data_IF_041013127527
#
_entry.id   IF_041013127527
#
_cell.length_a   1.000
_cell.length_b   1.000
_cell.length_c   1.000
_cell.angle_alpha   90.00
_cell.angle_beta   90.00
_cell.angle_gamma   90.00
#
_symmetry.space_group_name_H-M   'P 1'
#
loop_
_entity.id
_entity.type
_entity.pdbx_description
1 polymer ?
#
# COMPACT_ATOMS: atom_id res chain seq x y z
N UNK A 1 -6.27 -16.87 -60.06
CA UNK A 1 -6.58 -16.36 -59.41
C UNK A 1 -8.12 -15.59 -59.39
N UNK A 2 -9.51 -15.99 -58.89
CA UNK A 2 -10.27 -15.40 -59.41
C UNK A 2 -10.92 -14.32 -58.04
N UNK A 3 -10.61 -13.63 -58.44
CA UNK A 3 -10.80 -12.33 -56.95
C UNK A 3 -12.59 -12.19 -57.38
N UNK A 4 -13.07 -13.50 -56.41
CA UNK A 4 -14.80 -12.57 -56.53
C UNK A 4 -14.97 -11.00 -55.81
N UNK A 5 -15.38 -10.50 -56.35
CA UNK A 5 -16.05 -8.71 -56.27
C UNK A 5 -17.56 -9.34 -55.63
N UNK A 6 -17.22 -9.74 -54.45
CA UNK A 6 -18.06 -9.43 -53.43
C UNK A 6 -18.52 -7.90 -53.27
N UNK A 7 -19.95 -7.45 -53.97
CA UNK A 7 -20.59 -6.65 -53.52
C UNK A 7 -21.06 -6.41 -52.26
N UNK A 8 -20.35 -5.62 -51.68
CA UNK A 8 -20.78 -5.59 -49.75
C UNK A 8 -21.56 -4.49 -50.05
N UNK A 9 -22.45 -4.35 -49.45
CA UNK A 9 -23.70 -3.18 -49.25
C UNK A 9 -22.54 -2.33 -48.20
N UNK A 10 -22.76 -1.27 -48.25
CA UNK A 10 -22.03 -0.19 -47.56
C UNK A 10 -22.73 -0.58 -45.81
N UNK A 11 -23.95 -0.60 -45.54
CA UNK A 11 -23.90 -1.13 -43.83
C UNK A 11 -23.25 -2.29 -43.72
N UNK A 12 -23.39 -3.05 -44.39
CA UNK A 12 -22.74 -4.54 -44.31
C UNK A 12 -21.02 -3.94 -44.03
N UNK A 13 -20.67 -3.49 -44.38
CA UNK A 13 -18.84 -2.95 -44.40
C UNK A 13 -18.72 -2.13 -43.26
N UNK A 14 -19.53 -1.27 -42.68
CA UNK A 14 -19.91 -0.59 -41.44
C UNK A 14 -19.85 -1.13 -40.63
N UNK A 15 -20.80 -2.56 -40.42
CA UNK A 15 -20.70 -3.62 -39.29
C UNK A 15 -19.75 -3.91 -39.05
N UNK A 16 -19.28 -4.62 -40.36
CA UNK A 16 -17.71 -5.33 -40.00
C UNK A 16 -16.52 -4.74 -39.55
N UNK A 17 -16.68 -3.19 -39.73
CA UNK A 17 -16.00 -2.59 -39.63
C UNK A 17 -15.68 -2.04 -37.64
N UNK A 18 -17.09 -1.84 -37.82
CA UNK A 18 -17.00 -1.90 -35.89
C UNK A 18 -17.22 -3.20 -35.28
N UNK A 19 -17.13 -4.37 -35.84
CA UNK A 19 -16.91 -5.83 -35.15
C UNK A 19 -15.00 -5.96 -35.48
N UNK A 20 -14.04 -5.33 -36.25
CA UNK A 20 -12.93 -5.04 -36.17
C UNK A 20 -12.33 -4.13 -35.06
N UNK A 21 -12.87 -3.02 -35.28
CA UNK A 21 -12.68 -2.11 -34.39
C UNK A 21 -12.66 -2.87 -32.07
N UNK A 22 -14.01 -3.25 -32.79
CA UNK A 22 -14.67 -3.95 -31.48
C UNK A 22 -13.30 -5.22 -30.42
N UNK A 23 -12.84 -6.09 -31.61
CA UNK A 23 -12.25 -6.94 -31.43
C UNK A 23 -10.63 -6.41 -31.06
N UNK A 24 -10.31 -5.20 -31.59
CA UNK A 24 -8.82 -4.94 -31.82
C UNK A 24 -9.39 -4.57 -29.80
N UNK A 25 -9.92 -3.79 -29.58
CA UNK A 25 -10.10 -3.55 -28.20
C UNK A 25 -10.09 -4.70 -27.24
N UNK A 26 -11.01 -5.67 -28.02
CA UNK A 26 -11.08 -6.32 -26.68
C UNK A 26 -9.77 -7.36 -26.32
N UNK A 27 -9.23 -7.33 -27.83
CA UNK A 27 -7.93 -7.97 -27.61
C UNK A 27 -6.40 -7.88 -26.69
N UNK A 28 -7.12 -5.77 -26.92
CA UNK A 28 -6.04 -5.43 -25.97
C UNK A 28 -6.21 -5.31 -24.74
N UNK A 29 -7.40 -5.79 -24.05
CA UNK A 29 -7.92 -5.69 -22.95
C UNK A 29 -7.40 -6.68 -22.41
N UNK A 30 -7.63 -8.05 -23.08
CA UNK A 30 -7.34 -9.36 -22.88
C UNK A 30 -5.68 -9.41 -22.21
N UNK A 31 -4.72 -8.92 -23.45
CA UNK A 31 -3.56 -8.83 -23.11
C UNK A 31 -2.84 -8.19 -22.15
N UNK A 32 -3.83 -7.10 -21.44
CA UNK A 32 -3.47 -6.51 -20.20
C UNK A 32 -3.87 -7.27 -19.32
N UNK A 33 -4.84 -7.72 -19.10
CA UNK A 33 -5.23 -8.59 -18.06
C UNK A 33 -4.33 -9.85 -17.78
N UNK A 34 -3.74 -10.30 -18.78
CA UNK A 34 -3.43 -11.19 -19.01
C UNK A 34 -1.69 -11.55 -18.01
N UNK A 35 -1.32 -10.43 -17.96
CA UNK A 35 -0.12 -10.24 -17.39
C UNK A 35 0.10 -9.93 -15.50
N UNK A 36 -1.26 -9.82 -14.83
CA UNK A 36 -1.89 -9.78 -14.00
C UNK A 36 -3.63 -9.17 -13.63
N UNK A 37 -4.12 -9.64 -12.84
CA UNK A 37 -5.59 -9.09 -12.43
C UNK A 37 -5.55 -7.95 -12.59
N UNK A 38 -6.49 -6.95 -12.93
CA UNK A 38 -6.99 -5.97 -13.25
C UNK A 38 -8.60 -5.10 -12.88
N UNK A 39 -8.63 -4.20 -12.03
CA UNK A 39 -10.01 -3.78 -12.16
C UNK A 39 -10.69 -3.83 -13.52
N UNK A 40 -12.12 -3.27 -13.07
CA UNK A 40 -12.58 -2.57 -14.37
C UNK A 40 -12.18 -1.08 -14.55
N UNK A 41 -12.03 -0.75 -13.94
CA UNK A 41 -11.10 0.71 -14.24
C UNK A 41 -10.23 1.10 -14.63
N UNK A 42 -9.36 -0.21 -14.13
CA UNK A 42 -8.11 0.01 -15.16
C UNK A 42 -8.05 -0.45 -16.28
N UNK A 43 -8.68 -1.09 -16.45
CA UNK A 43 -9.29 -1.53 -18.17
C UNK A 43 -9.79 -0.45 -18.93
N UNK A 44 -11.23 0.35 -18.38
CA UNK A 44 -11.48 1.51 -18.64
C UNK A 44 -10.26 2.52 -19.17
N UNK A 45 -9.46 2.93 -18.20
CA UNK A 45 -8.43 4.06 -18.27
C UNK A 45 -7.45 3.72 -19.39
N UNK A 46 -6.86 2.24 -19.49
CA UNK A 46 -6.35 1.93 -20.61
C UNK A 46 -6.56 2.07 -21.62
N UNK A 47 -7.98 1.58 -22.02
CA UNK A 47 -8.95 1.50 -23.49
C UNK A 47 -9.09 2.84 -24.06
N UNK A 48 -9.28 3.64 -22.91
CA UNK A 48 -9.74 5.39 -23.29
C UNK A 48 -8.85 6.22 -24.16
N UNK A 49 -7.88 5.57 -24.27
CA UNK A 49 -6.71 6.43 -24.87
C UNK A 49 -6.60 6.01 -26.24
N UNK A 50 -7.53 5.15 -27.28
CA UNK A 50 -7.36 5.09 -28.34
C UNK A 50 -8.64 4.50 -29.22
N UNK A 51 -10.02 4.10 -27.47
CA UNK A 51 -11.42 3.77 -28.09
C UNK A 51 -12.26 4.95 -27.13
N UNK A 52 -13.18 4.89 -27.66
CA UNK A 52 -14.61 6.02 -27.23
C UNK A 52 -15.32 4.93 -26.48
N UNK A 53 -16.05 5.36 -25.62
CA UNK A 53 -16.78 4.98 -24.21
C UNK A 53 -18.05 3.98 -24.86
N UNK A 54 -18.49 4.32 -25.43
CA UNK A 54 -19.65 3.31 -25.82
C UNK A 54 -18.92 1.94 -26.47
N UNK A 55 -17.68 1.76 -26.71
CA UNK A 55 -16.97 0.67 -27.41
C UNK A 55 -16.19 -0.02 -25.95
N UNK A 56 -15.75 1.11 -25.26
CA UNK A 56 -15.28 0.64 -23.74
C UNK A 56 -16.15 -0.03 -22.94
N UNK A 57 -17.66 0.22 -23.07
CA UNK A 57 -18.73 -0.14 -22.19
C UNK A 57 -18.90 -1.83 -22.76
N UNK A 58 -18.94 -1.74 -24.01
CA UNK A 58 -19.25 -3.07 -24.90
C UNK A 58 -18.56 -4.36 -24.59
N UNK A 59 -16.68 -3.95 -24.44
CA UNK A 59 -15.53 -4.68 -24.10
C UNK A 59 -15.90 -5.00 -22.74
N UNK A 60 -15.93 -4.24 -21.63
CA UNK A 60 -16.13 -4.39 -20.39
C UNK A 60 -17.07 -5.58 -20.30
N UNK A 61 -18.67 -5.23 -20.66
CA UNK A 61 -19.74 -6.24 -20.40
C UNK A 61 -18.80 -7.73 -21.03
N UNK A 62 -18.73 -7.48 -22.21
CA UNK A 62 -18.17 -9.01 -22.65
C UNK A 62 -17.38 -9.52 -21.91
N UNK A 63 -16.01 -8.93 -21.33
CA UNK A 63 -15.22 -9.20 -20.33
C UNK A 63 -15.30 -9.78 -19.18
N UNK A 64 -16.54 -9.30 -18.62
CA UNK A 64 -17.13 -9.34 -17.50
C UNK A 64 -18.32 -10.41 -17.73
N UNK A 65 -18.68 -10.87 -18.84
CA UNK A 65 -19.66 -11.87 -18.72
C UNK A 65 -19.03 -13.13 -19.16
N UNK A 66 -17.74 -13.17 -19.78
CA UNK A 66 -16.81 -13.99 -19.67
C UNK A 66 -15.65 -14.55 -18.27
N UNK A 67 -16.19 -13.88 -17.46
CA UNK A 67 -15.31 -13.86 -16.49
C UNK A 67 -13.96 -13.12 -15.79
N UNK A 68 -13.32 -13.16 -17.04
CA UNK A 68 -12.57 -11.62 -17.10
C UNK A 68 -11.97 -10.91 -16.13
N UNK A 69 -13.04 -9.96 -16.12
CA UNK A 69 -13.27 -8.70 -15.14
C UNK A 69 -14.02 -9.31 -13.85
N UNK A 70 -13.42 -8.97 -12.95
CA UNK A 70 -14.79 -9.54 -11.20
C UNK A 70 -13.95 -8.33 -10.52
N UNK A 71 -14.72 -7.33 -10.20
CA UNK A 71 -13.88 -6.49 -9.00
C UNK A 71 -14.33 -7.12 -7.71
N UNK A 72 -15.28 -7.83 -7.23
CA UNK A 72 -15.58 -8.57 -6.16
C UNK A 72 -14.30 -9.19 -5.90
N UNK A 73 -14.29 -10.46 -6.57
CA UNK A 73 -12.97 -11.76 -6.97
C UNK A 73 -11.72 -10.73 -7.01
N UNK A 74 -11.35 -9.82 -7.78
CA UNK A 74 -10.14 -8.60 -7.29
C UNK A 74 -9.94 -8.31 -6.29
N UNK A 75 -10.98 -7.78 -5.37
CA UNK A 75 -10.74 -6.93 -4.58
C UNK A 75 -10.72 -8.22 -3.23
N UNK A 76 -10.73 -9.07 -3.22
CA UNK A 76 -10.90 -10.42 -2.70
C UNK A 76 -9.14 -11.07 -2.40
N UNK A 77 -8.77 -11.06 -3.56
CA UNK A 77 -7.35 -11.17 -3.62
C UNK A 77 -6.52 -10.02 -3.32
N UNK A 78 -6.79 -8.94 -4.10
CA UNK A 78 -6.13 -7.81 -3.10
C UNK A 78 -6.10 -7.41 -1.51
N UNK A 79 -7.05 -7.53 -1.00
CA UNK A 79 -6.99 -7.62 0.40
C UNK A 79 -6.37 -8.95 0.94
N UNK A 80 -6.70 -9.88 0.58
CA UNK A 80 -5.15 -11.57 1.05
C UNK A 80 -4.19 -11.25 1.03
N UNK A 81 -4.13 -10.82 -0.48
CA UNK A 81 -2.10 -10.43 -0.81
C UNK A 81 -1.78 -10.05 0.33
N UNK A 82 -2.55 -8.29 0.44
CA UNK A 82 -1.92 -7.15 1.24
C UNK A 82 -2.14 -7.52 2.63
N UNK A 83 -2.65 -8.41 3.30
CA UNK A 83 -2.70 -9.61 5.16
C UNK A 83 -1.78 -9.82 4.97
N UNK A 84 -1.31 -10.76 3.98
CA UNK A 84 -0.26 -12.02 3.91
C UNK A 84 0.83 -11.26 3.95
N UNK A 85 1.27 -10.70 2.47
CA UNK A 85 2.33 -10.22 1.76
C UNK A 85 3.04 -9.07 2.39
N UNK A 86 1.96 -7.62 2.19
CA UNK A 86 2.38 -6.41 2.86
C UNK A 86 1.84 -6.03 4.16
N UNK A 87 3.49 -5.14 4.90
CA UNK A 87 3.30 -4.81 5.96
C UNK A 87 2.34 -3.71 6.47
N UNK A 88 1.06 -3.58 5.86
CA UNK A 88 -0.11 -2.55 5.38
C UNK A 88 -0.89 -2.61 6.37
N UNK A 89 -1.75 -1.32 7.07
CA UNK A 89 -3.11 -1.62 7.20
C UNK A 89 -4.27 -1.43 6.34
N UNK A 90 -5.39 -1.81 7.45
CA UNK A 90 -6.73 -1.58 6.34
C UNK A 90 -7.30 -0.11 5.80
N UNK A 91 -6.63 0.75 6.34
CA UNK A 91 -7.30 1.41 5.87
C UNK A 91 -6.08 2.55 4.71
N UNK A 92 -5.10 1.53 4.75
CA UNK A 92 -4.22 1.78 3.27
C UNK A 92 -5.14 1.05 2.18
N UNK A 93 -5.39 -0.18 2.65
CA UNK A 93 -6.04 -1.02 1.36
C UNK A 93 -7.07 -0.16 1.04
N UNK A 94 -8.21 -0.10 1.73
CA UNK A 94 -8.83 0.45 0.99
C UNK A 94 -8.85 1.66 0.25
N UNK A 95 -7.73 2.59 0.55
CA UNK A 95 -7.49 3.91 0.08
C UNK A 95 -6.91 4.00 -1.65
N UNK A 96 -5.93 2.19 -1.22
CA UNK A 96 -5.29 1.65 -2.35
C UNK A 96 -6.46 1.07 -3.54
N UNK A 97 -7.53 0.08 -2.84
CA UNK A 97 -8.81 -0.57 -4.08
C UNK A 97 -9.46 1.24 -4.38
N UNK A 98 -9.54 2.39 -3.53
CA UNK A 98 -10.47 3.26 -4.23
C UNK A 98 -9.56 4.03 -5.83
N UNK A 99 -8.46 4.22 -5.20
CA UNK A 99 -7.76 4.43 -6.28
C UNK A 99 -7.97 3.45 -7.67
N UNK A 100 -7.60 2.32 -7.26
CA UNK A 100 -8.08 1.28 -7.92
C UNK A 100 -9.49 1.72 -8.88
N UNK A 101 -10.29 2.47 -8.69
CA UNK A 101 -11.72 2.64 -8.91
C UNK A 101 -12.64 1.55 -8.46
N UNK A 102 -12.28 0.75 -7.26
CA UNK A 102 -13.51 -0.11 -6.98
C UNK A 102 -14.08 0.67 -6.21
N UNK A 103 -15.66 0.17 -6.04
CA UNK A 103 -16.95 0.57 -5.63
C UNK A 103 -16.60 0.16 -4.34
N UNK A 104 -17.09 1.40 -3.25
CA UNK A 104 -17.19 1.31 -2.05
C UNK A 104 -17.77 0.11 -1.06
N UNK A 105 -19.25 -0.06 -1.67
CA UNK A 105 -19.62 -1.43 -1.45
C UNK A 105 -19.30 -2.67 -1.70
N UNK A 106 -18.15 -2.93 -2.41
CA UNK A 106 -17.38 -4.02 -2.62
C UNK A 106 -16.08 -3.63 -1.99
N UNK A 107 -15.52 -2.96 -1.35
CA UNK A 107 -14.16 -2.67 -0.05
C UNK A 107 -14.76 -2.82 1.09
N UNK A 108 -16.13 -2.60 1.02
CA UNK A 108 -16.81 -2.60 2.13
C UNK A 108 -17.27 -3.95 3.17
N UNK A 109 -17.54 -4.72 1.83
CA UNK A 109 -17.76 -5.95 1.92
C UNK A 109 -16.81 -6.64 2.55
N UNK A 110 -15.65 -6.91 1.64
CA UNK A 110 -14.27 -7.54 1.26
C UNK A 110 -13.80 -7.14 2.33
N UNK A 111 -13.35 -6.00 3.27
CA UNK A 111 -12.44 -5.19 3.96
C UNK A 111 -12.59 -6.33 5.55
N UNK A 112 -14.00 -6.31 5.94
CA UNK A 112 -14.08 -7.11 7.24
C UNK A 112 -13.61 -8.46 7.40
N UNK A 113 -12.63 -9.19 6.35
CA UNK A 113 -12.21 -10.24 6.54
C UNK A 113 -10.92 -9.55 7.24
N UNK A 114 -9.95 -8.91 7.46
CA UNK A 114 -9.17 -7.97 8.25
C UNK A 114 -9.74 -7.34 9.30
N UNK A 115 -9.89 -8.49 10.29
CA UNK A 115 -10.24 -8.14 11.44
C UNK A 115 -9.45 -7.88 12.74
N UNK A 116 -9.81 -6.96 13.73
CA UNK A 116 -8.86 -6.23 14.64
C UNK A 116 -8.00 -6.86 15.18
N UNK A 117 -8.10 -8.72 15.41
CA UNK A 117 -7.18 -9.31 15.87
C UNK A 117 -6.33 -10.18 14.94
N UNK A 118 -6.34 -9.81 13.33
CA UNK A 118 -5.31 -9.90 12.85
C UNK A 118 -4.65 -8.43 12.40
N UNK A 119 -5.26 -7.58 12.65
CA UNK A 119 -4.58 -6.06 12.55
C UNK A 119 -3.60 -6.12 13.62
N UNK A 120 -4.03 -6.18 15.05
CA UNK A 120 -3.35 -6.23 16.12
C UNK A 120 -2.16 -7.40 16.01
N UNK A 121 -2.40 -8.53 15.76
CA UNK A 121 -1.03 -9.34 15.57
C UNK A 121 -0.25 -9.21 14.69
N UNK A 122 -0.35 -8.60 13.28
CA UNK A 122 0.15 -8.07 12.05
C UNK A 122 1.27 -6.73 13.39
N UNK A 123 0.69 -5.61 13.86
CA UNK A 123 0.91 -4.50 14.68
C UNK A 123 2.58 -5.17 15.36
N UNK A 124 1.65 -5.68 16.47
CA UNK A 124 3.26 -7.07 17.43
C UNK A 124 3.99 -7.17 16.44
N UNK A 125 3.81 -8.44 15.49
CA UNK A 125 4.93 -8.64 14.48
C UNK A 125 5.82 -7.86 13.66
N UNK A 126 5.34 -6.41 13.55
CA UNK A 126 5.91 -4.96 13.39
C UNK A 126 6.63 -4.65 14.16
N UNK A 127 6.37 -4.27 15.71
CA UNK A 127 6.47 -3.69 16.61
C UNK A 127 8.11 -4.37 17.17
N UNK A 128 7.95 -6.21 17.41
CA UNK A 128 8.63 -6.99 17.95
C UNK A 128 9.80 -7.22 16.42
N UNK A 129 9.80 -6.99 15.75
CA UNK A 129 10.82 -7.01 14.58
C UNK A 129 11.50 -5.76 14.64
N UNK A 130 11.06 -4.29 15.17
CA UNK A 130 11.39 -3.48 14.97
C UNK A 130 12.35 -3.40 16.38
N UNK A 131 11.65 -3.45 17.39
CA UNK A 131 12.06 -3.64 18.90
C UNK A 131 13.49 -4.17 18.93
N UNK A 132 13.68 -5.66 18.47
CA UNK A 132 14.45 -6.83 18.31
C UNK A 132 15.94 -6.06 17.43
N UNK A 133 15.73 -5.47 16.33
CA UNK A 133 16.70 -4.63 15.09
C UNK A 133 16.81 -3.32 15.52
N UNK A 134 16.09 -2.71 16.84
CA UNK A 134 16.99 -1.28 17.13
C UNK A 134 18.30 -1.99 18.15
N UNK A 135 19.12 -0.71 17.50
CA UNK A 135 20.49 -0.33 18.29
C UNK A 135 21.09 0.80 19.10
N UNK A 136 20.05 1.81 18.76
CA UNK A 136 20.60 2.84 18.43
C UNK A 136 19.54 4.21 19.09
N UNK A 137 18.44 4.08 18.86
CA UNK A 137 17.34 4.81 19.45
C UNK A 137 16.69 4.37 20.83
N UNK A 138 16.54 5.27 21.57
CA UNK A 138 16.00 5.50 23.43
C UNK A 138 14.78 5.01 22.54
N UNK A 139 14.06 4.46 23.81
CA UNK A 139 12.68 3.68 23.84
C UNK A 139 11.61 4.64 23.47
N UNK A 140 11.80 5.83 24.09
CA UNK A 140 10.86 6.83 23.54
C UNK A 140 10.98 7.48 21.86
N UNK A 141 11.74 7.52 21.13
CA UNK A 141 12.42 7.40 20.27
C UNK A 141 11.50 6.36 19.41
N UNK A 142 12.22 5.53 19.75
CA UNK A 142 11.36 4.18 18.98
C UNK A 142 9.99 4.11 19.10
N UNK A 143 9.48 4.16 20.11
CA UNK A 143 8.02 4.19 20.16
C UNK A 143 7.07 5.36 19.05
N UNK A 144 8.15 6.35 19.37
CA UNK A 144 7.35 6.93 18.05
C UNK A 144 7.77 7.17 16.81
N UNK A 145 8.51 6.54 16.59
CA UNK A 145 8.74 6.23 15.30
C UNK A 145 8.30 4.95 14.39
N UNK A 146 7.61 4.15 15.49
CA UNK A 146 7.19 3.34 15.30
C UNK A 146 5.47 3.68 15.20
N UNK A 147 5.33 4.20 15.76
CA UNK A 147 3.82 5.17 15.64
C UNK A 147 3.29 5.75 14.26
N UNK A 148 4.28 6.51 13.98
CA UNK A 148 4.14 7.52 12.88
C UNK A 148 4.27 6.37 11.50
N UNK A 149 5.21 5.34 11.61
CA UNK A 149 4.91 4.41 10.63
C UNK A 149 3.73 3.32 10.24
N UNK A 150 3.64 3.46 11.25
CA UNK A 150 1.91 2.50 11.65
C UNK A 150 0.82 3.00 10.87
N UNK A 151 0.72 4.58 11.28
CA UNK A 151 -0.09 5.56 11.05
C UNK A 151 -0.53 5.92 9.60
N UNK A 152 1.42 5.68 8.98
CA UNK A 152 1.48 6.04 7.61
C UNK A 152 1.08 4.29 6.77
N UNK A 153 1.51 3.66 7.38
CA UNK A 153 0.75 2.05 6.94
C UNK A 153 -0.55 2.03 7.26
N UNK A 154 -1.23 2.78 7.67
CA UNK A 154 -2.88 2.53 7.45
C UNK A 154 -3.74 2.24 8.49
N UNK A 155 -2.65 1.56 9.56
CA UNK A 155 -3.03 0.91 10.84
C UNK A 155 -4.18 1.70 11.89
N UNK A 156 -5.19 0.75 12.23
CA UNK A 156 -5.80 1.84 13.38
C UNK A 156 -5.17 2.59 14.70
N UNK A 157 -5.51 3.76 14.89
CA UNK A 157 -4.19 4.64 15.93
C UNK A 157 -4.37 3.85 17.03
N UNK A 158 -6.27 3.24 17.84
CA UNK A 158 -6.38 2.98 18.77
C UNK A 158 -6.04 1.71 18.84
N UNK A 159 -5.47 0.97 18.05
CA UNK A 159 -4.51 -0.41 18.26
C UNK A 159 -3.24 -0.25 18.57
N UNK A 160 -2.81 0.95 17.57
CA UNK A 160 -1.35 0.72 17.92
C UNK A 160 -0.93 1.42 19.01
N UNK A 161 -1.28 2.53 20.00
CA UNK A 161 -1.26 3.01 20.91
C UNK A 161 -1.57 2.35 22.28
N UNK A 162 -1.99 0.97 21.80
CA UNK A 162 -2.50 -0.20 22.84
C UNK A 162 -1.01 -0.98 23.15
N UNK A 163 -0.46 -1.19 21.90
CA UNK A 163 0.32 -2.05 21.73
C UNK A 163 1.93 -1.41 21.70
N UNK A 164 1.85 -0.33 21.74
CA UNK A 164 3.07 0.81 21.49
C UNK A 164 3.21 1.24 23.17
N UNK A 165 2.88 1.25 24.00
CA UNK A 165 2.28 1.79 25.29
C UNK A 165 3.09 0.30 25.93
N UNK A 166 3.13 -1.03 25.59
CA UNK A 166 3.97 -2.07 26.19
C UNK A 166 5.48 -2.30 25.71
N UNK A 167 6.16 -1.36 24.54
CA UNK A 167 7.29 -1.61 24.34
C UNK A 167 8.54 -1.02 25.70
N UNK A 168 9.19 -1.58 26.22
CA UNK A 168 10.04 -1.79 27.01
C UNK A 168 11.45 -2.32 27.00
N UNK A 169 12.58 -1.40 26.85
CA UNK A 169 13.76 -2.44 27.06
C UNK A 169 14.57 -1.65 27.82
N UNK A 170 15.58 -2.42 28.28
CA UNK A 170 17.28 -1.53 28.95
C UNK A 170 17.78 -0.54 27.80
N UNK A 171 17.84 0.16 28.25
CA UNK A 171 18.58 1.51 26.91
C UNK A 171 20.06 2.22 27.56
N UNK A 172 20.66 1.31 28.65
CA UNK A 172 21.64 1.62 29.21
C UNK A 172 23.09 2.13 28.60
N UNK A 173 22.97 0.86 27.59
CA UNK A 173 24.05 0.63 26.38
C UNK A 173 23.69 1.92 25.41
N UNK A 174 22.27 2.25 24.77
CA UNK A 174 22.28 3.31 23.93
C UNK A 174 22.43 4.68 24.64
N UNK A 175 22.48 4.68 25.84
CA UNK A 175 22.47 5.67 26.90
C UNK A 175 24.42 6.36 27.02
N UNK A 176 25.06 5.11 27.24
CA UNK A 176 26.44 5.25 27.63
C UNK A 176 26.99 5.78 26.14
N UNK A 177 27.10 4.19 25.07
CA UNK A 177 27.25 5.30 23.79
C UNK A 177 27.24 6.54 23.41
N UNK A 178 25.89 6.80 23.64
CA UNK A 178 25.64 8.43 22.61
C UNK A 178 26.17 9.46 24.16
N UNK A 179 26.42 9.25 24.93
CA UNK A 179 26.98 9.75 26.01
C UNK A 179 28.59 10.10 25.82
N UNK A 180 29.20 9.09 25.55
CA UNK A 180 30.61 8.86 25.15
C UNK A 180 31.00 9.82 24.19
N UNK A 181 29.76 9.54 22.94
CA UNK A 181 30.00 10.48 21.94
C UNK A 181 29.84 11.42 22.17
N UNK A 182 28.87 12.22 22.76
CA UNK A 182 28.73 13.69 22.87
C UNK A 182 29.99 14.19 23.95
N UNK A 183 30.32 12.92 25.14
CA UNK A 183 31.40 13.81 25.82
C UNK A 183 32.90 13.99 25.15
N UNK A 184 33.23 12.88 23.76
CA UNK A 184 34.35 13.19 23.04
C UNK A 184 34.18 14.30 21.52
N UNK A 185 33.22 14.95 22.11
CA UNK A 185 32.90 15.98 21.08
C UNK A 185 32.57 17.72 21.16
N UNK A 186 32.28 17.54 22.85
CA UNK A 186 32.27 18.47 22.95
C UNK A 186 33.43 19.00 24.74
N UNK A 187 34.08 17.93 24.99
CA UNK A 187 34.89 18.18 26.21
C UNK A 187 36.18 19.25 26.24
N UNK A 188 36.56 19.31 24.93
CA UNK A 188 37.54 20.38 24.38
C UNK A 188 36.87 21.86 24.75
N UNK A 189 35.73 22.22 25.00
CA UNK A 189 34.84 23.33 24.02
C UNK A 189 34.00 24.03 25.57
N UNK A 190 34.11 23.38 26.64
CA UNK A 190 33.29 23.90 27.44
C UNK A 190 33.98 23.39 28.76
N UNK A 191 33.50 24.25 29.96
CA UNK A 191 34.10 23.48 31.45
C UNK A 191 33.17 22.40 32.11
N UNK A 192 33.70 21.64 32.98
CA UNK A 192 33.20 20.62 33.78
C UNK A 192 31.79 20.56 33.82
N UNK A 193 31.25 21.49 34.44
CA UNK A 193 30.54 21.87 34.68
C UNK A 193 28.95 22.22 33.67
N UNK A 194 29.12 23.06 32.35
CA UNK A 194 28.65 23.18 31.14
C UNK A 194 28.98 22.00 30.29
N UNK A 195 29.41 21.45 30.18
CA UNK A 195 30.36 20.08 29.59
C UNK A 195 28.71 19.39 30.14
N UNK A 196 28.88 18.65 30.85
CA UNK A 196 27.80 18.04 31.99
C UNK A 196 26.05 18.37 31.34
N UNK A 197 26.19 19.47 31.45
CA UNK A 197 24.37 20.48 31.33
C UNK A 197 24.72 20.02 29.83
N UNK A 198 24.93 20.60 28.83
CA UNK A 198 25.55 20.08 27.10
C UNK A 198 25.03 19.17 26.80
N UNK A 199 25.88 18.04 27.71
CA UNK A 199 25.41 16.68 27.44
C UNK A 199 24.07 15.80 27.98
N UNK A 200 23.46 16.51 29.28
CA UNK A 200 21.86 16.09 29.43
C UNK A 200 21.06 16.69 28.47
N UNK A 201 21.27 18.07 27.98
CA UNK A 201 20.18 18.58 27.17
C UNK A 201 20.41 18.15 25.81
N UNK A 202 21.57 17.12 25.33
CA UNK A 202 21.47 16.77 24.09
C UNK A 202 20.93 15.33 24.16
N UNK A 203 21.25 14.47 25.08
CA UNK A 203 20.66 13.27 25.83
C UNK A 203 18.83 13.36 25.80
N UNK A 204 18.52 14.48 26.77
CA UNK A 204 17.00 14.50 26.36
C UNK A 204 16.70 15.07 25.03
N UNK A 205 17.30 15.67 24.43
CA UNK A 205 16.17 15.54 22.83
C UNK A 205 16.40 14.65 22.17
N UNK A 206 17.17 13.56 22.70
CA UNK A 206 17.16 11.82 21.89
C UNK A 206 16.20 11.47 22.52
N UNK A 207 15.33 11.94 23.56
CA UNK A 207 14.58 10.99 24.24
C UNK A 207 15.59 10.20 25.15
N UNK A 208 16.53 10.23 25.51
CA UNK A 208 17.26 9.24 26.92
C UNK A 208 17.39 10.15 28.10
N UNK A 209 16.69 9.65 29.19
CA UNK A 209 16.00 10.22 30.03
C UNK A 209 16.54 9.31 31.26
N UNK A 210 17.80 9.60 32.15
CA UNK A 210 18.32 9.59 33.27
C UNK A 210 18.40 10.80 34.49
#
# INVERSE_FOLDING_TARGET
MILLKKNIKEDELKQYLNENIFYEGYYKALNYIKFRMRSTNEIEKYLAKEFNKDLIEKIILNLTKEGYLNDDYFTKCYINDSINLKNIGPNKIIHELEKLGIDKSIIDKNIKVFTKEKEEEKIKKIIDKKVKTNKNKSVYNLKNNIKLNLINQGFNVEIIDKNINNINFDETSIYEKEYNKLYNKLYKKYTSYELEQKIKQKLYQKGLFK
#
